data_IF_719420188739
#
_entry.id   IF_719420188739
#
_cell.length_a   1.000
_cell.length_b   1.000
_cell.length_c   1.000
_cell.angle_alpha   90.00
_cell.angle_beta   90.00
_cell.angle_gamma   90.00
#
_symmetry.space_group_name_H-M   'P 1'
#
loop_
_entity.id
_entity.type
_entity.pdbx_description
1 polymer ?
#
# COMPACT_ATOMS: atom_id res chain seq x y z
N UNK A 1 -30.37 -4.97 -69.56
CA UNK A 1 -28.83 -4.25 -69.93
C UNK A 1 -28.13 -4.09 -69.30
N UNK A 2 -26.91 -5.10 -68.76
CA UNK A 2 -26.01 -4.97 -67.79
C UNK A 2 -25.15 -4.01 -67.99
N UNK A 3 -25.10 -3.40 -66.81
CA UNK A 3 -23.53 -2.65 -66.71
C UNK A 3 -23.15 -3.53 -65.71
N UNK A 4 -21.70 -3.59 -66.43
CA UNK A 4 -20.13 -4.46 -65.89
C UNK A 4 -19.48 -2.91 -64.89
N UNK A 5 -19.10 -3.15 -63.76
CA UNK A 5 -18.17 -2.29 -63.13
C UNK A 5 -16.47 -3.25 -62.74
N UNK A 6 -15.76 -3.41 -63.48
CA UNK A 6 -14.35 -3.46 -63.65
C UNK A 6 -13.64 -3.48 -62.20
N UNK A 7 -13.21 -4.33 -61.88
CA UNK A 7 -12.27 -4.96 -60.73
C UNK A 7 -11.03 -3.98 -60.91
N UNK A 8 -10.54 -3.44 -60.12
CA UNK A 8 -9.44 -2.82 -59.91
C UNK A 8 -8.09 -3.66 -59.11
N UNK A 9 -6.82 -4.17 -60.09
CA UNK A 9 -6.26 -4.75 -58.91
C UNK A 9 -5.21 -4.32 -58.30
N UNK A 10 -4.19 -4.59 -57.46
CA UNK A 10 -2.79 -4.37 -56.85
C UNK A 10 -2.43 -3.27 -56.27
N UNK A 11 -1.86 -3.26 -54.80
CA UNK A 11 -0.61 -2.92 -54.62
C UNK A 11 -0.57 -3.68 -52.99
N UNK A 12 0.15 -4.74 -52.85
CA UNK A 12 0.68 -5.13 -52.15
C UNK A 12 2.34 -4.65 -52.01
N UNK A 13 3.19 -3.84 -50.65
CA UNK A 13 3.73 -3.74 -50.33
C UNK A 13 4.89 -4.68 -50.26
N UNK A 14 6.12 -4.66 -50.75
CA UNK A 14 7.38 -5.90 -50.83
C UNK A 14 7.65 -5.95 -48.90
N UNK A 15 7.93 -6.95 -49.20
CA UNK A 15 9.23 -7.57 -47.88
C UNK A 15 10.62 -7.43 -48.57
N UNK A 16 11.16 -6.13 -47.69
CA UNK A 16 13.01 -6.26 -47.97
C UNK A 16 13.26 -7.68 -47.05
N UNK A 17 13.92 -8.46 -47.60
CA UNK A 17 14.80 -9.13 -46.90
C UNK A 17 16.00 -8.99 -47.61
N UNK A 18 16.88 -8.80 -46.62
CA UNK A 18 18.49 -8.54 -46.65
C UNK A 18 19.31 -8.93 -45.30
N UNK A 19 20.11 -10.18 -45.34
CA UNK A 19 21.47 -10.43 -45.63
C UNK A 19 22.08 -10.13 -43.92
N UNK A 20 22.07 -11.16 -43.44
CA UNK A 20 23.15 -12.21 -43.50
C UNK A 20 24.68 -11.63 -43.45
N UNK A 21 25.13 -12.20 -42.09
CA UNK A 21 26.90 -11.96 -42.02
C UNK A 21 27.33 -11.04 -40.70
N UNK A 22 28.22 -11.19 -40.12
CA UNK A 22 28.89 -12.70 -39.55
C UNK A 22 29.58 -12.40 -37.86
N UNK A 23 30.04 -13.48 -37.23
CA UNK A 23 30.21 -13.78 -35.75
C UNK A 23 30.89 -12.84 -35.44
N UNK A 24 30.66 -12.13 -34.17
CA UNK A 24 32.08 -11.75 -33.05
C UNK A 24 32.42 -12.08 -32.09
N UNK A 25 33.44 -12.58 -32.45
CA UNK A 25 34.80 -13.54 -31.55
C UNK A 25 34.76 -13.60 -29.79
N UNK A 26 34.51 -14.14 -29.16
CA UNK A 26 34.70 -14.38 -27.37
C UNK A 26 35.95 -13.05 -27.45
N UNK A 27 35.86 -12.55 -26.26
CA UNK A 27 36.37 -11.76 -25.31
C UNK A 27 36.61 -12.15 -23.68
N UNK A 28 36.70 -13.38 -23.82
CA UNK A 28 36.69 -13.75 -22.12
C UNK A 28 38.02 -13.40 -21.48
N UNK A 29 37.53 -11.74 -21.12
CA UNK A 29 38.07 -10.81 -19.92
C UNK A 29 38.11 -11.67 -18.32
N UNK A 30 39.39 -12.04 -18.34
CA UNK A 30 39.47 -12.89 -16.49
C UNK A 30 40.38 -11.95 -16.26
N UNK A 31 38.94 -11.05 -15.30
CA UNK A 31 39.89 -10.05 -14.54
C UNK A 31 40.32 -11.18 -12.78
N UNK A 32 41.18 -11.78 -12.90
CA UNK A 32 42.29 -11.99 -11.47
C UNK A 32 42.22 -10.55 -10.51
N UNK A 33 41.56 -10.87 -9.48
CA UNK A 33 41.81 -9.67 -8.46
C UNK A 33 41.99 -10.36 -7.20
N UNK A 34 42.96 -11.05 -6.87
CA UNK A 34 44.06 -11.20 -5.96
C UNK A 34 44.16 -9.72 -5.36
N UNK A 35 44.37 -9.59 -3.62
CA UNK A 35 45.02 -8.49 -2.57
C UNK A 35 43.87 -8.27 -1.88
N UNK A 36 43.99 -8.76 -0.47
CA UNK A 36 45.03 -8.44 0.36
C UNK A 36 44.63 -7.79 1.21
N UNK A 37 43.76 -7.93 2.74
CA UNK A 37 44.06 -7.44 4.09
C UNK A 37 44.44 -5.37 3.95
N UNK A 38 43.49 -4.88 4.56
CA UNK A 38 44.06 -4.63 6.01
C UNK A 38 42.84 -4.16 7.02
N UNK A 39 42.49 -4.83 8.12
CA UNK A 39 41.86 -4.40 9.09
C UNK A 39 42.83 -3.83 10.29
N UNK A 40 42.51 -2.39 10.15
CA UNK A 40 42.72 -1.17 10.99
C UNK A 40 42.09 -0.98 12.42
N UNK A 41 41.49 -1.20 13.29
CA UNK A 41 41.49 -1.13 14.92
C UNK A 41 41.50 -0.37 14.98
N UNK A 42 40.91 0.55 14.97
CA UNK A 42 41.04 1.89 15.64
C UNK A 42 40.15 2.16 16.73
N UNK A 43 40.61 2.13 17.95
CA UNK A 43 40.44 1.54 19.30
C UNK A 43 40.01 3.55 19.51
N UNK A 44 38.63 4.10 19.43
CA UNK A 44 38.58 5.26 19.78
C UNK A 44 38.06 5.79 21.83
N UNK A 45 39.41 6.07 22.43
CA UNK A 45 38.76 6.19 23.75
C UNK A 45 38.07 7.16 23.96
N UNK A 46 36.78 7.01 24.31
CA UNK A 46 36.33 8.56 25.18
C UNK A 46 36.76 8.73 26.14
N UNK A 47 37.13 9.76 26.18
CA UNK A 47 37.41 10.57 27.89
C UNK A 47 36.66 11.48 28.24
N UNK A 48 35.58 11.14 28.86
CA UNK A 48 34.64 11.45 29.41
C UNK A 48 35.17 13.37 30.09
N UNK A 49 34.32 13.76 30.27
CA UNK A 49 34.93 15.25 31.16
C UNK A 49 34.81 15.11 32.85
N UNK A 50 35.89 15.57 33.09
CA UNK A 50 35.83 15.24 34.75
C UNK A 50 35.03 16.75 34.90
N UNK A 51 34.08 16.11 36.07
CA UNK A 51 33.17 17.18 37.18
C UNK A 51 33.94 17.75 37.70
N UNK A 52 34.45 18.98 38.46
CA UNK A 52 34.88 19.92 39.49
C UNK A 52 33.59 19.99 40.21
N UNK A 53 34.38 19.36 41.42
CA UNK A 53 33.32 19.67 42.59
C UNK A 53 34.23 21.46 42.59
N UNK A 54 33.16 22.08 43.38
CA UNK A 54 33.61 23.61 44.24
C UNK A 54 33.61 24.76 43.37
N UNK A 55 31.98 25.24 42.64
CA UNK A 55 32.03 26.20 42.52
C UNK A 55 30.88 26.98 43.11
N UNK A 56 30.66 28.42 43.84
CA UNK A 56 29.81 28.66 44.71
C UNK A 56 28.98 29.34 44.17
N UNK A 57 27.63 29.05 44.63
CA UNK A 57 26.41 28.87 44.46
C UNK A 57 25.60 30.38 43.83
N UNK A 58 25.71 31.03 42.86
CA UNK A 58 25.63 32.37 42.14
C UNK A 58 24.17 32.38 42.22
N UNK A 59 22.93 33.53 42.56
CA UNK A 59 21.88 33.41 42.28
C UNK A 59 21.60 33.19 40.93
N UNK A 60 20.67 31.77 40.82
CA UNK A 60 19.86 31.47 39.82
C UNK A 60 18.20 32.66 39.96
N UNK A 61 18.08 33.34 38.73
CA UNK A 61 16.76 34.30 38.67
C UNK A 61 15.74 33.09 38.73
N UNK A 62 14.67 33.64 39.39
CA UNK A 62 13.26 32.92 39.58
C UNK A 62 12.92 32.34 38.31
N UNK A 63 12.83 30.96 37.97
CA UNK A 63 12.61 30.47 36.80
C UNK A 63 11.36 30.92 36.90
N UNK A 64 10.56 31.53 35.41
CA UNK A 64 9.88 32.02 35.02
C UNK A 64 8.41 30.52 34.79
N UNK A 65 7.48 30.71 35.32
CA UNK A 65 6.65 29.50 35.45
C UNK A 65 6.64 29.41 34.19
N UNK A 66 6.24 28.02 33.58
CA UNK A 66 6.16 27.42 32.12
C UNK A 66 5.07 28.08 31.74
N UNK A 67 4.73 28.70 31.05
CA UNK A 67 4.19 28.98 29.95
C UNK A 67 2.36 27.96 30.08
N UNK A 68 1.29 28.56 30.62
CA UNK A 68 0.13 28.06 30.76
C UNK A 68 -0.28 27.38 29.27
N UNK A 69 0.14 26.07 28.95
CA UNK A 69 -0.68 25.25 27.84
C UNK A 69 -2.06 25.77 27.89
N UNK A 70 -1.98 27.18 26.21
CA UNK A 70 -3.18 27.65 26.00
C UNK A 70 -4.12 26.77 25.08
N UNK A 71 -5.57 26.32 25.60
CA UNK A 71 -6.05 25.44 24.89
C UNK A 71 -5.86 25.33 23.43
N UNK A 72 -5.89 26.30 22.67
CA UNK A 72 -5.73 26.51 21.27
C UNK A 72 -4.71 25.58 20.47
N UNK A 73 -3.37 24.94 21.63
CA UNK A 73 -2.67 23.99 21.23
C UNK A 73 -2.43 22.66 21.65
N UNK A 74 -3.89 21.82 21.80
CA UNK A 74 -3.89 20.50 21.90
C UNK A 74 -3.78 19.89 20.80
N UNK A 75 -2.63 19.77 20.67
CA UNK A 75 -1.95 18.68 19.30
C UNK A 75 -2.68 17.60 19.50
N UNK A 76 -3.14 17.06 18.15
CA UNK A 76 -4.62 15.72 18.85
C UNK A 76 -3.67 14.69 19.30
N UNK A 77 -4.24 13.77 20.01
CA UNK A 77 -3.34 12.61 20.20
C UNK A 77 -2.88 12.02 19.13
N UNK A 78 -3.91 11.81 17.64
CA UNK A 78 -2.83 11.29 16.75
C UNK A 78 -2.24 11.92 16.39
N UNK A 79 -1.74 12.96 16.54
CA UNK A 79 -0.69 14.24 15.78
C UNK A 79 0.67 13.66 17.03
N UNK A 80 0.46 13.39 17.68
CA UNK A 80 1.56 13.02 19.02
C UNK A 80 1.90 12.39 18.89
N UNK A 81 0.96 11.41 18.84
CA UNK A 81 1.47 9.83 18.55
C UNK A 81 2.36 9.26 17.65
N UNK A 82 1.94 9.90 16.12
CA UNK A 82 2.72 9.65 14.77
C UNK A 82 3.96 10.96 15.45
N UNK A 83 4.17 11.75 15.83
CA UNK A 83 5.20 12.37 16.19
C UNK A 83 6.29 11.75 17.01
N UNK A 84 5.97 10.70 17.80
CA UNK A 84 6.77 10.09 19.12
C UNK A 84 7.04 9.03 18.17
N UNK A 85 6.63 8.24 17.15
CA UNK A 85 7.14 7.22 16.24
C UNK A 85 7.88 8.12 15.08
N UNK A 86 7.83 9.27 15.37
CA UNK A 86 9.30 9.70 13.87
C UNK A 86 8.44 9.09 12.22
N UNK A 87 7.09 9.21 12.52
CA UNK A 87 6.25 8.66 11.16
C UNK A 87 6.14 10.45 10.61
N UNK A 88 6.24 10.43 9.13
CA UNK A 88 5.47 11.79 8.18
C UNK A 88 4.13 11.23 7.88
N UNK A 89 3.62 12.63 7.78
CA UNK A 89 1.98 12.10 7.39
C UNK A 89 1.77 11.04 6.20
N UNK A 90 2.58 11.16 5.49
CA UNK A 90 2.61 10.19 3.87
C UNK A 90 2.48 8.73 4.67
N UNK A 91 3.56 8.61 5.24
CA UNK A 91 3.66 6.84 6.02
C UNK A 91 2.41 6.68 6.98
N UNK A 92 2.29 7.51 7.95
CA UNK A 92 1.53 7.23 8.64
C UNK A 92 0.06 6.54 8.16
N UNK A 93 -0.34 7.38 6.98
CA UNK A 93 -1.34 7.41 5.91
C UNK A 93 -1.29 6.04 5.31
N UNK A 94 -0.33 5.65 4.75
CA UNK A 94 0.17 4.51 4.16
C UNK A 94 0.13 3.07 5.55
N UNK A 95 0.40 3.33 6.29
CA UNK A 95 0.47 2.36 7.83
C UNK A 95 -0.62 1.64 8.28
N UNK A 96 -2.02 2.88 7.83
CA UNK A 96 -3.48 2.69 8.48
C UNK A 96 -4.26 2.02 7.34
N UNK A 97 -3.93 2.51 5.69
CA UNK A 97 -4.41 1.92 4.60
C UNK A 97 -5.14 3.24 4.10
N UNK A 98 -4.98 4.42 4.75
CA UNK A 98 -6.00 5.30 3.90
C UNK A 98 -5.14 6.62 3.32
N UNK A 99 -5.96 7.35 2.73
CA UNK A 99 -5.08 8.83 2.12
C UNK A 99 -4.92 9.40 2.86
N UNK A 100 -3.69 9.73 2.36
CA UNK A 100 -2.90 11.01 3.05
C UNK A 100 -3.84 12.20 3.14
N UNK A 101 -4.84 12.85 2.65
CA UNK A 101 -6.19 13.69 2.26
C UNK A 101 -6.85 13.77 4.10
N UNK A 102 -6.92 12.26 4.20
CA UNK A 102 -8.08 11.78 5.21
C UNK A 102 -6.99 11.90 6.58
N UNK A 103 -5.98 11.49 6.26
CA UNK A 103 -5.11 11.25 6.89
C UNK A 103 -5.04 12.65 8.13
N UNK A 104 -4.91 13.98 7.09
CA UNK A 104 -4.20 14.99 7.44
C UNK A 104 -5.36 15.58 7.67
N UNK A 105 -6.93 15.43 7.69
CA UNK A 105 -8.19 15.79 8.32
C UNK A 105 -7.70 15.17 9.72
N UNK A 106 -7.42 14.19 10.27
CA UNK A 106 -7.53 13.42 11.57
C UNK A 106 -6.62 14.08 12.14
N UNK A 107 -5.46 14.17 11.71
CA UNK A 107 -3.71 15.31 12.60
C UNK A 107 -4.42 15.98 12.73
N UNK A 108 -5.39 17.40 12.17
CA UNK A 108 -6.21 18.53 12.76
C UNK A 108 -7.52 18.29 13.69
N UNK A 109 -7.22 17.16 13.94
CA UNK A 109 -8.75 17.16 15.24
C UNK A 109 -10.02 16.59 14.76
N UNK A 110 -10.03 15.93 13.27
CA UNK A 110 -11.45 15.63 12.59
C UNK A 110 -11.37 13.92 13.20
N UNK A 111 -12.49 13.56 13.71
CA UNK A 111 -12.51 12.32 14.42
C UNK A 111 -13.03 11.49 12.79
N UNK A 112 -12.38 10.33 13.03
CA UNK A 112 -12.78 9.19 12.02
C UNK A 112 -14.59 8.49 12.52
N UNK A 113 -15.47 8.45 11.40
CA UNK A 113 -16.70 8.14 11.98
C UNK A 113 -17.12 6.63 12.22
N UNK A 114 -16.19 6.05 11.26
CA UNK A 114 -16.33 4.89 11.91
C UNK A 114 -15.29 3.78 12.72
N UNK A 115 -16.00 3.26 13.89
CA UNK A 115 -15.02 2.09 14.79
C UNK A 115 -14.41 1.12 14.69
N UNK A 116 -14.51 0.81 13.65
CA UNK A 116 -13.41 -0.08 12.94
C UNK A 116 -12.19 0.38 13.10
N UNK A 117 -12.29 1.53 12.29
CA UNK A 117 -11.48 2.57 11.81
C UNK A 117 -10.40 2.99 12.93
N UNK A 118 -10.97 3.09 14.35
CA UNK A 118 -10.55 4.09 15.03
C UNK A 118 -9.48 3.06 15.72
N UNK A 119 -10.09 1.60 15.99
CA UNK A 119 -9.64 0.75 16.17
C UNK A 119 -8.10 0.17 15.22
N UNK A 120 -8.18 0.35 14.01
CA UNK A 120 -7.12 0.07 13.19
C UNK A 120 -6.40 1.27 13.31
N UNK A 121 -6.28 2.39 13.86
CA UNK A 121 -5.47 3.57 14.50
C UNK A 121 -4.85 3.38 15.62
N UNK A 122 -5.96 2.84 16.64
CA UNK A 122 -5.24 2.44 17.73
C UNK A 122 -4.14 1.53 18.14
N UNK A 123 -4.85 0.40 17.53
CA UNK A 123 -3.49 -0.62 17.33
C UNK A 123 -2.08 -0.17 16.30
N UNK A 124 -2.53 0.49 14.92
CA UNK A 124 -1.14 0.85 14.29
C UNK A 124 -0.15 2.44 14.89
N UNK A 125 -0.53 2.90 16.22
CA UNK A 125 -0.38 3.65 17.10
C UNK A 125 0.50 2.90 18.55
N UNK A 126 -0.20 2.20 18.44
CA UNK A 126 0.06 0.88 19.53
C UNK A 126 -0.66 1.97 20.94
N UNK A 127 -1.77 3.21 20.54
CA UNK A 127 -1.89 3.92 21.79
C UNK A 127 -3.41 3.84 21.75
N UNK A 128 -3.96 3.70 22.92
CA UNK A 128 -5.09 3.59 23.21
C UNK A 128 -6.61 4.32 22.65
N UNK A 129 -7.38 4.29 22.19
CA UNK A 129 -8.55 5.24 21.57
C UNK A 129 -8.90 6.03 22.59
N UNK A 130 -9.42 6.11 24.18
CA UNK A 130 -8.91 7.61 24.46
C UNK A 130 -7.84 8.69 24.71
N UNK A 131 -6.50 7.95 24.66
CA UNK A 131 -5.74 8.54 24.38
C UNK A 131 -5.25 9.46 23.45
N UNK A 132 -5.65 9.00 22.15
CA UNK A 132 -5.96 9.61 20.56
C UNK A 132 -7.15 10.22 20.41
N UNK A 133 -7.85 10.20 21.05
CA UNK A 133 -9.20 11.43 21.18
C UNK A 133 -9.53 11.79 22.73
N UNK A 134 -9.17 12.17 23.63
CA UNK A 134 -9.75 12.97 25.15
C UNK A 134 -10.75 13.21 24.64
N UNK A 135 -12.16 12.72 25.66
CA UNK A 135 -13.30 12.70 25.28
C UNK A 135 -13.98 13.79 25.75
N UNK A 136 -13.38 14.53 26.41
CA UNK A 136 -13.58 15.76 27.56
C UNK A 136 -14.57 16.94 26.34
N UNK A 137 -14.50 16.92 24.97
CA UNK A 137 -15.16 18.02 24.63
C UNK A 137 -16.36 16.85 23.57
N UNK A 138 -16.76 16.12 23.17
CA UNK A 138 -17.56 15.65 22.21
C UNK A 138 -18.55 13.90 23.08
N UNK A 139 -19.89 14.38 22.94
CA UNK A 139 -20.78 13.26 23.47
C UNK A 139 -20.87 12.13 22.47
N UNK A 140 -20.47 12.82 20.83
CA UNK A 140 -20.46 11.70 20.04
C UNK A 140 -19.27 10.24 20.06
N UNK A 141 -18.27 10.48 21.02
CA UNK A 141 -16.89 10.40 21.37
C UNK A 141 -17.63 9.03 22.22
N UNK A 142 -18.07 9.40 23.73
CA UNK A 142 -18.65 8.34 24.46
C UNK A 142 -19.60 7.51 23.71
N UNK A 143 -20.31 7.40 23.08
CA UNK A 143 -21.39 6.81 22.23
C UNK A 143 -20.78 5.99 21.38
N UNK A 144 -19.65 6.18 20.37
CA UNK A 144 -18.97 5.80 19.78
C UNK A 144 -18.08 4.68 21.02
N UNK A 145 -17.51 4.73 21.77
CA UNK A 145 -16.59 4.08 22.31
C UNK A 145 -17.62 3.05 23.35
N UNK A 146 -18.74 3.60 23.52
CA UNK A 146 -19.95 2.66 23.98
C UNK A 146 -20.71 1.25 22.78
N UNK A 147 -20.39 1.81 21.36
CA UNK A 147 -20.44 0.52 20.74
C UNK A 147 -19.53 0.06 20.45
N UNK A 148 -18.11 0.40 20.30
CA UNK A 148 -17.04 -0.32 20.35
C UNK A 148 -16.83 -1.26 21.57
N UNK A 149 -17.10 -0.98 22.82
CA UNK A 149 -17.10 -1.87 23.74
C UNK A 149 -18.46 -3.33 23.28
N UNK A 150 -19.14 -2.72 22.86
CA UNK A 150 -20.41 -3.41 22.86
C UNK A 150 -20.31 -4.81 21.80
N UNK A 151 -19.48 -4.37 20.59
CA UNK A 151 -18.58 -5.15 19.79
C UNK A 151 -17.83 -6.00 20.05
N UNK A 152 -17.02 -5.62 21.01
CA UNK A 152 -16.27 -6.66 21.70
C UNK A 152 -16.71 -7.66 22.14
N UNK A 153 -17.79 -7.26 23.50
CA UNK A 153 -18.72 -8.17 24.01
C UNK A 153 -19.59 -8.71 23.10
N UNK A 154 -19.68 -8.37 22.26
CA UNK A 154 -20.23 -9.52 21.37
C UNK A 154 -19.09 -10.36 20.65
N UNK A 155 -18.10 -10.30 20.15
CA UNK A 155 -17.00 -11.00 19.68
C UNK A 155 -16.49 -12.12 20.95
N UNK A 156 -16.64 -11.74 21.80
CA UNK A 156 -16.34 -12.37 23.32
C UNK A 156 -17.04 -13.00 23.24
N UNK A 157 -18.68 -13.13 23.05
CA UNK A 157 -19.97 -14.03 23.23
C UNK A 157 -19.69 -15.26 22.30
N UNK A 158 -19.33 -14.69 20.93
CA UNK A 158 -19.34 -15.81 19.62
C UNK A 158 -18.38 -16.64 19.90
N UNK A 159 -17.52 -16.19 20.48
CA UNK A 159 -15.74 -17.20 21.34
C UNK A 159 -16.18 -18.05 22.16
N UNK A 160 -17.43 -17.50 23.20
CA UNK A 160 -17.53 -18.35 24.17
C UNK A 160 -18.63 -19.11 23.70
N UNK A 161 -19.56 -19.21 22.90
CA UNK A 161 -20.58 -20.04 21.91
C UNK A 161 -19.71 -21.12 20.93
N UNK A 162 -18.57 -20.98 20.53
CA UNK A 162 -18.37 -21.56 19.67
C UNK A 162 -16.98 -23.07 20.50
N UNK A 163 -16.10 -21.87 21.45
CA UNK A 163 -15.50 -23.21 22.01
C UNK A 163 -16.02 -24.01 22.76
N UNK A 164 -17.29 -24.25 23.35
CA UNK A 164 -18.27 -25.16 24.22
C UNK A 164 -18.52 -26.22 23.19
N UNK A 165 -18.49 -26.25 21.95
CA UNK A 165 -19.07 -27.38 21.18
C UNK A 165 -17.66 -28.63 20.55
N UNK A 166 -16.62 -28.26 21.29
CA UNK A 166 -15.37 -29.22 20.98
C UNK A 166 -15.22 -30.16 21.86
N UNK A 167 -15.67 -29.66 23.00
CA UNK A 167 -15.17 -30.27 24.64
C UNK A 167 -16.39 -31.45 25.39
N UNK A 168 -17.34 -31.87 24.34
CA UNK A 168 -18.88 -32.71 24.47
C UNK A 168 -18.51 -34.12 23.58
N UNK A 169 -17.99 -34.49 22.60
CA UNK A 169 -17.65 -35.14 22.00
C UNK A 169 -16.69 -36.24 22.23
N UNK A 170 -15.52 -36.15 22.94
CA UNK A 170 -14.59 -37.40 23.26
C UNK A 170 -14.76 -38.20 24.11
N UNK A 171 -15.46 -38.15 25.20
CA UNK A 171 -15.56 -38.84 26.26
C UNK A 171 -16.47 -40.08 26.40
N UNK A 172 -16.77 -40.56 25.29
CA UNK A 172 -18.13 -41.61 25.50
C UNK A 172 -17.85 -42.87 24.35
N UNK A 173 -16.88 -43.13 24.00
CA UNK A 173 -16.74 -44.49 23.38
C UNK A 173 -16.33 -45.82 24.47
N UNK A 174 -17.00 -46.74 23.91
CA UNK A 174 -17.24 -47.59 25.01
C UNK A 174 -16.08 -48.60 24.16
N UNK A 175 -14.89 -49.25 24.95
CA UNK A 175 -14.55 -50.18 24.87
C UNK A 175 -15.25 -51.37 24.01
N UNK A 176 -14.77 -51.60 23.01
CA UNK A 176 -15.42 -53.24 22.38
C UNK A 176 -14.28 -53.77 22.06
N UNK A 177 -13.73 -54.69 22.33
CA UNK A 177 -12.89 -55.80 22.23
C UNK A 177 -13.97 -56.61 21.48
N UNK A 178 -12.91 -57.36 20.59
CA UNK A 178 -12.82 -58.29 19.71
C UNK A 178 -13.64 -58.53 18.40
N UNK A 179 -13.43 -58.75 17.59
CA UNK A 179 -13.54 -59.72 16.63
C UNK A 179 -13.21 -59.15 14.97
N UNK A 180 -11.77 -59.66 14.60
CA UNK A 180 -11.26 -60.12 13.37
C UNK A 180 -12.08 -60.85 13.04
N UNK A 181 -12.06 -60.75 11.56
CA UNK A 181 -12.47 -61.76 10.69
C UNK A 181 -13.82 -61.80 10.14
N UNK A 182 -14.78 -61.11 8.92
CA UNK A 182 -15.59 -61.46 8.62
C UNK A 182 -16.22 -60.23 7.33
N UNK A 183 -15.31 -59.59 6.90
CA UNK A 183 -16.03 -59.00 5.68
C UNK A 183 -15.34 -58.75 4.18
N UNK A 184 -15.29 -59.97 3.72
CA UNK A 184 -14.77 -60.13 2.31
C UNK A 184 -16.40 -60.93 1.58
N UNK A 185 -16.57 -60.06 0.69
CA UNK A 185 -17.64 -60.37 -0.27
C UNK A 185 -19.15 -59.53 0.19
N UNK A 186 -19.22 -58.34 -0.72
CA UNK A 186 -20.31 -58.16 -1.10
C UNK A 186 -19.81 -56.52 -2.37
N UNK A 187 -20.33 -56.67 -3.59
CA UNK A 187 -19.85 -55.79 -4.35
C UNK A 187 -21.20 -55.79 -5.02
N UNK A 188 -21.92 -54.83 -4.11
CA UNK A 188 -23.23 -54.40 -5.62
C UNK A 188 -22.90 -53.61 -6.97
N UNK A 189 -23.94 -54.33 -7.55
CA UNK A 189 -23.65 -54.06 -9.43
C UNK A 189 -23.71 -52.29 -9.78
N UNK A 190 -22.80 -52.34 -10.72
CA UNK A 190 -23.11 -51.71 -12.02
C UNK A 190 -24.48 -50.99 -12.35
N UNK A 191 -24.79 -49.63 -12.24
CA UNK A 191 -26.21 -49.05 -12.58
C UNK A 191 -26.31 -48.42 -13.31
N UNK A 192 -26.49 -48.61 -14.25
CA UNK A 192 -26.66 -47.84 -15.90
C UNK A 192 -26.92 -46.45 -15.72
N UNK A 193 -26.37 -45.13 -16.42
CA UNK A 193 -26.97 -43.79 -16.05
C UNK A 193 -28.05 -43.64 -17.51
N UNK A 194 -29.15 -43.37 -17.26
CA UNK A 194 -30.22 -42.92 -17.75
C UNK A 194 -29.66 -41.80 -19.14
N UNK A 195 -30.45 -41.28 -19.99
CA UNK A 195 -29.88 -40.16 -21.15
C UNK A 195 -30.71 -38.66 -20.80
N UNK A 196 -29.92 -38.19 -20.95
CA UNK A 196 -30.21 -36.65 -20.37
C UNK A 196 -30.65 -36.60 -21.52
N UNK A 197 -32.50 -36.08 -21.42
CA UNK A 197 -33.15 -35.04 -22.55
C UNK A 197 -32.71 -33.70 -22.17
N UNK A 198 -32.63 -32.69 -23.07
CA UNK A 198 -32.32 -31.19 -23.12
C UNK A 198 -33.77 -30.89 -22.79
N UNK A 199 -33.83 -29.77 -22.22
CA UNK A 199 -34.72 -28.53 -21.56
C UNK A 199 -34.33 -27.49 -21.18
N UNK A 200 -33.70 -26.76 -22.20
CA UNK A 200 -33.95 -25.49 -22.00
C UNK A 200 -35.37 -24.45 -21.38
N UNK A 201 -34.27 -23.84 -20.27
CA UNK A 201 -35.34 -22.07 -20.27
C UNK A 201 -34.46 -21.00 -20.77
N UNK A 202 -35.23 -20.44 -21.58
CA UNK A 202 -35.33 -19.13 -21.72
C UNK A 202 -36.20 -18.88 -21.06
N UNK A 203 -36.24 -17.67 -20.25
CA UNK A 203 -37.40 -16.84 -19.80
C UNK A 203 -37.58 -16.03 -18.50
N UNK A 204 -36.14 -14.93 -18.14
CA UNK A 204 -36.30 -14.15 -17.05
C UNK A 204 -35.24 -13.09 -16.82
N UNK A 205 -35.12 -11.88 -17.83
CA UNK A 205 -34.23 -10.77 -17.58
C UNK A 205 -35.03 -9.49 -18.30
N UNK A 206 -35.95 -8.52 -17.73
CA UNK A 206 -36.22 -7.51 -18.51
C UNK A 206 -37.03 -6.76 -17.23
N UNK A 207 -36.35 -5.88 -16.11
CA UNK A 207 -36.61 -5.10 -15.68
C UNK A 207 -35.77 -4.87 -14.76
N UNK A 208 -35.05 -3.79 -14.88
CA UNK A 208 -34.67 -2.53 -13.88
C UNK A 208 -33.27 -2.01 -14.56
N UNK A 209 -33.72 -1.81 -15.11
CA UNK A 209 -32.73 -0.25 -15.93
C UNK A 209 -34.09 1.05 -16.24
N UNK A 210 -33.85 2.09 -14.85
CA UNK A 210 -33.85 3.32 -15.14
C UNK A 210 -34.63 4.28 -14.23
N UNK A 211 -33.57 5.14 -14.23
CA UNK A 211 -33.25 6.24 -13.52
C UNK A 211 -31.76 6.34 -12.08
N UNK A 212 -30.70 6.44 -12.83
CA UNK A 212 -29.83 7.28 -11.96
C UNK A 212 -29.03 8.57 -12.93
N UNK A 213 -29.68 9.85 -13.72
CA UNK A 213 -29.07 10.63 -13.97
C UNK A 213 -28.65 11.71 -13.24
N UNK A 214 -27.30 11.58 -12.93
CA UNK A 214 -26.53 12.62 -12.08
C UNK A 214 -25.64 13.61 -12.75
N UNK A 215 -25.88 14.50 -13.27
CA UNK A 215 -24.68 15.30 -13.81
C UNK A 215 -24.07 15.96 -12.46
N UNK A 216 -22.94 15.73 -12.38
CA UNK A 216 -21.74 16.52 -11.75
C UNK A 216 -20.70 16.48 -12.47
N UNK A 217 -20.77 18.13 -13.28
CA UNK A 217 -19.84 18.93 -13.98
C UNK A 217 -18.77 19.56 -12.53
N UNK A 218 -17.77 18.90 -12.81
CA UNK A 218 -16.20 18.82 -12.18
C UNK A 218 -15.08 19.17 -13.32
N UNK A 219 -14.98 20.34 -13.08
CA UNK A 219 -13.73 20.96 -14.04
C UNK A 219 -12.53 20.45 -13.62
N UNK A 220 -11.51 19.70 -14.97
CA UNK A 220 -10.26 19.25 -14.73
C UNK A 220 -8.91 20.71 -14.89
N UNK A 221 -8.25 20.62 -14.19
CA UNK A 221 -6.94 21.65 -13.85
C UNK A 221 -6.03 21.35 -12.47
N UNK A 222 -5.45 20.99 -13.01
CA UNK A 222 -4.25 20.92 -12.21
C UNK A 222 -3.48 19.46 -12.35
N UNK A 223 -2.22 19.23 -13.66
CA UNK A 223 -0.99 18.05 -13.94
C UNK A 223 -0.25 18.61 -12.60
N UNK A 224 0.38 17.44 -11.66
CA UNK A 224 1.27 17.30 -10.89
C UNK A 224 2.28 16.79 -11.57
N UNK A 225 3.39 17.98 -11.07
CA UNK A 225 4.90 17.73 -12.00
C UNK A 225 6.02 16.04 -11.26
N UNK A 226 6.50 15.75 -12.23
CA UNK A 226 7.15 14.64 -11.87
C UNK A 226 8.51 14.77 -11.32
N UNK A 227 8.67 14.38 -10.36
CA UNK A 227 9.33 13.94 -8.79
C UNK A 227 10.42 13.05 -9.15
N UNK A 228 12.06 13.31 -8.96
CA UNK A 228 12.80 13.05 -9.18
C UNK A 228 13.16 11.86 -7.98
N UNK A 229 13.61 10.59 -8.45
CA UNK A 229 13.63 9.77 -6.97
C UNK A 229 14.82 10.08 -6.38
N UNK A 230 15.22 9.93 -5.63
CA UNK A 230 16.85 9.98 -4.25
C UNK A 230 16.45 8.55 -3.80
N UNK A 231 17.49 7.99 -3.95
CA UNK A 231 17.82 6.73 -3.03
C UNK A 231 18.63 7.27 -1.36
N UNK A 232 18.44 7.14 -0.68
CA UNK A 232 18.79 6.86 0.67
C UNK A 232 18.74 5.07 1.22
N UNK A 233 19.94 5.47 2.22
CA UNK A 233 20.14 4.00 2.56
C UNK A 233 19.92 4.42 3.89
N UNK A 234 18.97 2.83 4.17
CA UNK A 234 18.45 2.59 5.70
C UNK A 234 19.51 2.07 6.23
N UNK A 235 19.94 2.50 7.55
CA UNK A 235 20.73 1.87 9.26
C UNK A 235 20.03 0.51 8.93
N UNK A 236 20.81 -0.52 9.40
CA UNK A 236 19.95 -1.70 9.98
C UNK A 236 20.05 -1.45 11.68
N UNK A 237 19.18 -1.40 12.35
CA UNK A 237 19.05 -1.80 13.49
C UNK A 237 18.89 -3.08 14.13
N UNK A 238 20.06 -3.24 14.67
CA UNK A 238 20.29 -4.94 15.53
C UNK A 238 19.71 -4.51 17.05
N UNK A 239 18.18 -5.71 17.40
CA UNK A 239 17.75 -5.44 18.41
C UNK A 239 18.48 -6.47 18.79
N UNK A 240 19.17 -7.06 19.58
CA UNK A 240 19.53 -8.33 20.85
C UNK A 240 18.18 -8.14 21.92
N UNK A 241 17.38 -9.32 21.85
CA UNK A 241 17.17 -9.66 23.34
C UNK A 241 16.43 -10.77 23.16
N UNK A 242 17.72 -11.64 24.39
CA UNK A 242 17.65 -12.87 24.61
C UNK A 242 17.65 -12.81 26.61
N UNK A 243 16.47 -13.10 26.98
CA UNK A 243 16.49 -13.31 28.38
C UNK A 243 15.43 -14.62 28.77
N UNK A 244 16.07 -15.40 29.53
CA UNK A 244 15.76 -16.72 30.08
C UNK A 244 14.50 -16.67 30.65
N UNK A 245 13.76 -17.68 30.68
CA UNK A 245 12.77 -18.14 31.70
C UNK A 245 13.29 -19.53 32.36
N UNK A 246 14.24 -19.40 32.89
CA UNK A 246 14.10 -20.77 34.12
C UNK A 246 13.10 -20.88 35.33
N UNK A 247 12.05 -21.91 34.44
CA UNK A 247 10.61 -22.46 35.79
C UNK A 247 11.31 -22.76 37.23
N UNK A 248 10.66 -22.09 37.63
CA UNK A 248 10.34 -22.41 38.97
C UNK A 248 9.53 -23.63 39.62
N UNK A 249 9.65 -24.63 39.56
CA UNK A 249 8.62 -25.71 39.89
C UNK A 249 8.36 -25.56 41.80
N UNK A 250 7.21 -25.46 41.91
CA UNK A 250 7.27 -25.17 43.25
C UNK A 250 6.31 -27.07 43.84
N UNK A 251 7.45 -27.47 44.35
CA UNK A 251 6.59 -29.12 45.03
C UNK A 251 5.60 -28.82 46.17
N UNK A 252 4.71 -28.60 45.86
CA UNK A 252 3.12 -28.80 46.85
C UNK A 252 3.70 -30.62 47.28
N UNK A 253 4.13 -30.47 48.81
CA UNK A 253 4.24 -31.46 49.84
C UNK A 253 3.05 -32.05 50.32
N UNK A 254 2.56 -33.54 50.12
CA UNK A 254 1.89 -34.19 50.32
C UNK A 254 1.70 -35.85 50.46
N UNK A 255 1.92 -36.02 51.41
CA UNK A 255 1.63 -37.40 51.77
C UNK A 255 2.60 -39.01 51.46
N UNK A 256 2.78 -39.62 52.71
CA UNK A 256 2.48 -41.01 52.12
C UNK A 256 3.78 -41.75 52.11
N UNK A 257 4.55 -42.54 53.47
CA UNK A 257 5.75 -42.97 53.39
C UNK A 257 5.85 -44.42 52.93
N UNK A 258 6.09 -44.71 51.85
CA UNK A 258 6.88 -45.90 51.51
C UNK A 258 7.62 -46.36 51.30
N UNK A 259 8.38 -47.34 52.15
CA UNK A 259 10.28 -47.84 51.80
C UNK A 259 10.26 -48.22 50.30
N UNK A 260 10.30 -47.16 50.00
CA UNK A 260 10.80 -47.41 48.36
C UNK A 260 12.17 -47.59 47.66
N UNK A 261 12.77 -48.80 47.71
CA UNK A 261 14.38 -48.68 47.82
C UNK A 261 14.81 -47.90 46.56
N UNK A 262 15.84 -47.27 47.16
CA UNK A 262 16.67 -46.38 46.08
C UNK A 262 17.30 -46.68 44.64
N UNK A 263 15.70 -46.46 43.68
CA UNK A 263 16.66 -46.77 42.51
C UNK A 263 17.42 -46.05 41.99
N UNK A 264 18.66 -46.88 41.10
CA UNK A 264 19.99 -46.45 40.81
C UNK A 264 19.52 -45.54 39.94
N UNK A 265 20.18 -44.58 40.11
CA UNK A 265 20.30 -43.19 38.90
C UNK A 265 20.06 -43.74 37.59
N UNK A 266 19.56 -43.51 36.81
CA UNK A 266 19.42 -43.69 35.49
C UNK A 266 20.53 -43.44 34.81
N UNK A 267 21.36 -43.16 34.38
CA UNK A 267 22.57 -42.54 33.51
C UNK A 267 22.21 -41.53 32.56
N UNK A 268 21.58 -40.79 32.64
CA UNK A 268 21.09 -39.97 31.54
C UNK A 268 22.06 -39.75 30.67
N UNK A 269 21.84 -40.83 29.25
CA UNK A 269 22.39 -40.57 27.81
C UNK A 269 22.25 -39.08 27.61
N UNK A 270 23.41 -38.61 27.65
CA UNK A 270 22.91 -37.42 27.02
C UNK A 270 22.38 -37.14 25.22
N UNK A 271 21.94 -35.89 24.40
CA UNK A 271 21.63 -36.27 23.41
C UNK A 271 22.62 -37.18 21.99
N UNK A 272 22.00 -37.80 21.37
CA UNK A 272 22.82 -38.38 20.45
C UNK A 272 23.46 -37.36 19.27
N UNK A 273 24.81 -37.77 18.93
CA UNK A 273 25.47 -37.17 17.95
C UNK A 273 24.49 -36.59 17.25
N UNK A 274 23.32 -37.23 16.09
CA UNK A 274 22.53 -37.17 15.20
C UNK A 274 21.49 -35.82 15.51
N UNK A 275 20.75 -35.70 16.93
CA UNK A 275 20.42 -35.25 17.93
C UNK A 275 21.15 -33.85 17.49
N UNK A 276 21.94 -33.45 18.04
CA UNK A 276 22.59 -32.60 18.25
C UNK A 276 22.98 -31.59 16.72
N UNK A 277 22.83 -32.88 15.56
CA UNK A 277 23.19 -32.17 14.66
C UNK A 277 21.92 -31.34 13.87
N UNK A 278 20.56 -32.42 14.29
CA UNK A 278 19.53 -31.72 14.07
C UNK A 278 19.19 -30.40 14.55
N UNK A 279 19.57 -30.59 15.72
CA UNK A 279 19.48 -29.00 16.22
C UNK A 279 20.20 -28.03 16.07
N UNK A 280 21.74 -28.16 15.50
CA UNK A 280 22.72 -27.05 15.08
C UNK A 280 21.33 -26.87 13.28
N UNK A 281 20.72 -28.03 12.50
CA UNK A 281 20.34 -27.63 11.49
C UNK A 281 18.89 -26.72 11.63
N UNK A 282 18.53 -26.93 12.75
CA UNK A 282 17.29 -26.26 13.11
C UNK A 282 17.72 -24.71 13.52
N UNK A 283 18.51 -24.73 14.00
CA UNK A 283 19.23 -23.52 14.42
C UNK A 283 19.59 -22.79 13.53
N UNK A 284 20.42 -23.22 12.28
CA UNK A 284 20.88 -22.18 10.96
C UNK A 284 19.66 -21.94 10.07
N UNK A 285 18.14 -22.72 10.43
CA UNK A 285 16.86 -22.94 9.65
C UNK A 285 16.59 -21.47 10.44
N UNK A 286 16.13 -21.35 11.50
CA UNK A 286 15.98 -20.16 12.55
C UNK A 286 16.65 -18.94 12.53
N UNK A 287 18.08 -18.72 12.16
CA UNK A 287 18.68 -17.80 11.36
C UNK A 287 18.52 -17.04 9.82
N UNK A 288 18.40 -18.00 9.35
CA UNK A 288 18.00 -18.14 7.66
C UNK A 288 16.45 -17.35 7.74
N UNK A 289 15.78 -17.82 8.69
CA UNK A 289 14.01 -17.28 8.47
C UNK A 289 14.45 -15.39 9.44
N UNK A 290 15.68 -15.32 10.18
CA UNK A 290 15.38 -13.64 10.95
C UNK A 290 16.02 -12.94 9.83
N UNK A 291 16.69 -13.34 9.25
CA UNK A 291 17.77 -12.82 8.10
C UNK A 291 16.78 -12.67 6.51
N UNK A 292 15.89 -13.07 6.85
CA UNK A 292 14.58 -13.38 5.61
C UNK A 292 15.20 -13.69 4.20
N UNK A 293 16.64 -14.89 4.04
CA UNK A 293 16.68 -15.57 3.42
C UNK A 293 15.92 -17.02 3.41
N UNK A 294 14.51 -16.48 2.57
CA UNK A 294 13.88 -18.07 2.80
C UNK A 294 14.42 -18.96 1.47
N UNK A 295 15.73 -18.75 0.27
CA UNK A 295 15.71 -19.73 -0.69
C UNK A 295 16.86 -20.64 0.61
N UNK A 296 17.53 -20.17 1.18
CA UNK A 296 18.29 -20.56 2.52
C UNK A 296 18.09 -21.14 3.71
N UNK A 297 16.76 -21.38 3.96
CA UNK A 297 15.89 -21.62 4.99
C UNK A 297 14.45 -22.74 4.12
N UNK A 298 14.34 -22.34 3.10
CA UNK A 298 13.89 -23.79 2.35
C UNK A 298 14.94 -24.73 2.08
N UNK A 299 16.14 -24.53 1.49
CA UNK A 299 17.01 -25.75 1.39
C UNK A 299 17.50 -26.65 2.20
N UNK A 300 17.45 -25.47 3.65
CA UNK A 300 17.53 -26.22 4.88
C UNK A 300 16.05 -26.99 5.32
N UNK A 301 15.22 -26.97 5.48
CA UNK A 301 14.39 -27.49 5.57
C UNK A 301 13.98 -28.93 4.79
N UNK A 302 14.02 -28.80 3.43
CA UNK A 302 14.73 -29.67 2.85
C UNK A 302 15.17 -30.96 3.48
N UNK A 303 16.76 -30.53 2.98
CA UNK A 303 17.41 -31.50 3.72
C UNK A 303 16.76 -32.19 5.34
N UNK A 304 16.28 -31.31 6.10
CA UNK A 304 15.78 -31.58 7.01
C UNK A 304 13.96 -33.32 6.64
N UNK A 305 13.75 -32.84 5.76
CA UNK A 305 12.89 -33.94 5.21
C UNK A 305 11.40 -33.63 6.07
N UNK A 306 11.27 -31.63 6.31
CA UNK A 306 9.98 -31.43 7.01
C UNK A 306 9.18 -30.56 5.52
N UNK A 307 8.49 -31.49 5.04
CA UNK A 307 7.52 -30.85 3.62
C UNK A 307 6.77 -29.76 4.18
N UNK A 308 6.00 -29.76 5.60
CA UNK A 308 5.39 -28.65 5.37
C UNK A 308 6.28 -27.12 6.29
N UNK A 309 7.36 -27.30 7.01
CA UNK A 309 7.80 -26.30 7.12
C UNK A 309 9.10 -25.77 5.57
N UNK A 310 9.01 -26.12 4.57
CA UNK A 310 9.16 -26.02 3.21
C UNK A 310 7.75 -25.62 2.52
N UNK A 311 6.80 -25.92 2.75
CA UNK A 311 5.69 -25.49 1.99
C UNK A 311 5.32 -24.31 2.72
N UNK A 312 5.45 -24.44 4.18
CA UNK A 312 5.27 -22.76 4.46
C UNK A 312 5.95 -21.72 4.11
N UNK A 313 7.56 -21.82 4.29
CA UNK A 313 8.35 -21.05 3.86
C UNK A 313 8.21 -20.38 2.13
N UNK A 314 7.85 -21.94 1.56
CA UNK A 314 7.84 -20.92 0.28
C UNK A 314 6.70 -19.77 0.08
N UNK A 315 5.09 -20.40 0.78
CA UNK A 315 4.27 -19.46 0.90
C UNK A 315 4.47 -18.03 1.01
N UNK A 316 5.61 -18.28 2.30
CA UNK A 316 5.79 -16.74 3.04
C UNK A 316 6.64 -16.22 2.15
N UNK A 317 7.75 -17.20 1.21
CA UNK A 317 8.71 -16.02 0.79
C UNK A 317 7.83 -15.42 -0.34
N UNK A 318 7.04 -16.17 -1.20
CA UNK A 318 5.87 -15.80 -2.58
C UNK A 318 5.46 -14.47 -1.89
N UNK A 319 4.33 -14.92 -0.47
CA UNK A 319 3.44 -13.39 -0.22
C UNK A 319 4.49 -11.94 0.01
N UNK A 320 5.45 -12.31 0.24
CA UNK A 320 6.49 -11.21 0.15
C UNK A 320 6.62 -10.50 -0.99
N UNK A 321 7.41 -11.40 -2.16
CA UNK A 321 6.92 -11.19 -3.37
C UNK A 321 6.34 -10.18 -3.91
N UNK A 322 4.69 -11.27 -3.34
CA UNK A 322 3.31 -10.57 -3.88
C UNK A 322 3.62 -8.91 -3.47
N UNK A 323 3.45 -9.05 -2.62
CA UNK A 323 3.31 -7.50 -1.37
C UNK A 323 4.47 -6.59 -2.23
N UNK A 324 5.49 -7.18 -2.62
CA UNK A 324 6.54 -5.72 -3.09
C UNK A 324 5.90 -5.90 -4.86
N UNK A 325 4.76 -6.74 -5.31
CA UNK A 325 4.62 -6.75 -6.75
C UNK A 325 3.43 -5.71 -6.58
N UNK A 326 2.38 -6.06 -5.54
CA UNK A 326 1.33 -5.07 -5.41
C UNK A 326 1.98 -3.55 -4.81
N UNK A 327 3.06 -3.32 -4.33
CA UNK A 327 3.80 -2.07 -3.63
C UNK A 327 3.88 -1.43 -5.20
N UNK A 328 4.97 -1.66 -5.98
CA UNK A 328 5.15 -1.69 -7.61
C UNK A 328 3.78 -1.21 -8.58
N UNK A 329 2.86 -1.91 -8.51
CA UNK A 329 2.06 -2.14 -9.49
C UNK A 329 1.13 -0.67 -8.63
N UNK A 330 0.83 -0.61 -7.59
CA UNK A 330 0.48 0.94 -7.10
C UNK A 330 1.06 2.19 -7.06
N UNK A 331 2.57 1.88 -7.23
CA UNK A 331 3.36 3.24 -7.95
C UNK A 331 3.21 3.53 -9.33
N UNK A 332 2.27 2.38 -9.55
CA UNK A 332 2.28 2.78 -11.24
C UNK A 332 3.20 1.53 -12.30
N UNK A 333 3.93 1.34 -11.66
CA UNK A 333 5.05 0.35 -12.09
C UNK A 333 5.32 -1.04 -12.41
N UNK A 334 4.09 -0.89 -13.34
CA UNK A 334 3.57 -2.42 -14.38
C UNK A 334 4.30 -3.67 -14.38
N UNK A 335 5.55 -2.79 -15.42
CA UNK A 335 6.56 -3.62 -15.61
C UNK A 335 7.16 -4.37 -14.97
N UNK A 336 7.60 -3.40 -13.25
CA UNK A 336 8.24 -3.99 -12.36
C UNK A 336 7.48 -5.46 -11.41
N UNK A 337 6.28 -4.55 -11.46
CA UNK A 337 5.12 -5.35 -10.55
C UNK A 337 5.10 -6.92 -11.00
N UNK A 338 5.05 -7.03 -12.55
CA UNK A 338 4.87 -8.44 -13.18
C UNK A 338 6.66 -8.82 -13.07
N UNK A 339 7.66 -8.84 -13.49
CA UNK A 339 8.72 -9.00 -13.70
C UNK A 339 8.86 -9.52 -11.83
N UNK A 340 8.58 -8.73 -10.59
CA UNK A 340 8.65 -9.65 -9.64
C UNK A 340 7.55 -10.99 -9.41
N UNK A 341 6.09 -11.19 -9.53
CA UNK A 341 5.37 -11.81 -9.87
C UNK A 341 5.69 -13.32 -10.74
N UNK A 342 6.20 -13.24 -11.80
CA UNK A 342 6.98 -14.46 -12.77
C UNK A 342 8.40 -14.88 -11.83
N UNK A 343 9.22 -13.83 -11.22
CA UNK A 343 10.24 -14.26 -10.51
C UNK A 343 9.45 -14.75 -9.09
N UNK A 344 8.38 -14.81 -8.34
CA UNK A 344 7.86 -15.24 -7.27
C UNK A 344 7.30 -16.60 -8.00
N UNK A 345 6.48 -16.29 -8.68
CA UNK A 345 6.30 -17.90 -9.65
C UNK A 345 7.42 -18.99 -10.16
N UNK A 346 8.17 -18.60 -10.69
CA UNK A 346 9.66 -19.33 -11.42
C UNK A 346 10.51 -19.49 -9.77
N UNK A 347 10.16 -19.24 -8.82
CA UNK A 347 11.08 -19.75 -7.47
C UNK A 347 10.40 -20.27 -6.82
N UNK A 348 9.25 -20.05 -6.95
CA UNK A 348 7.91 -21.04 -5.14
C UNK A 348 7.57 -21.70 -5.84
N UNK A 349 6.47 -21.61 -7.14
CA UNK A 349 5.60 -22.00 -7.61
C UNK A 349 4.08 -21.65 -7.44
N UNK A 350 3.29 -21.79 -8.12
CA UNK A 350 2.10 -21.37 -8.12
C UNK A 350 1.31 -21.05 -6.80
N UNK A 351 1.33 -19.92 -5.94
CA UNK A 351 0.50 -19.16 -4.71
C UNK A 351 -0.70 -18.98 -4.78
N UNK A 352 -1.55 -18.72 -4.07
CA UNK A 352 -3.09 -18.21 -4.24
C UNK A 352 -2.78 -16.63 -4.31
N UNK A 353 -1.51 -16.12 -3.14
CA UNK A 353 -1.42 -14.73 -3.75
C UNK A 353 -1.14 -14.21 -4.64
N UNK A 354 -0.05 -15.01 -5.32
CA UNK A 354 0.35 -14.37 -6.47
C UNK A 354 -0.81 -14.26 -7.68
N UNK A 355 -1.85 -15.42 -7.53
CA UNK A 355 -2.77 -15.09 -8.35
C UNK A 355 -3.45 -13.81 -8.28
N UNK A 356 -4.23 -13.31 -6.93
CA UNK A 356 -4.61 -12.20 -6.85
C UNK A 356 -3.69 -10.88 -6.89
N UNK A 357 -2.57 -10.89 -6.92
CA UNK A 357 -1.99 -9.83 -7.01
C UNK A 357 -1.82 -9.81 -8.82
N UNK A 358 -2.30 -10.94 -9.74
CA UNK A 358 -1.96 -10.54 -10.88
C UNK A 358 -3.19 -10.59 -11.69
N UNK A 359 -4.59 -10.63 -10.85
CA UNK A 359 -5.56 -10.34 -11.06
C UNK A 359 -5.72 -8.75 -10.89
N UNK A 360 -5.13 -8.12 -9.96
CA UNK A 360 -4.94 -6.68 -9.40
C UNK A 360 -4.41 -5.84 -10.42
N UNK A 361 -3.07 -6.46 -10.89
CA UNK A 361 -2.14 -5.88 -11.61
C UNK A 361 -2.93 -5.52 -13.30
N UNK A 362 -4.02 -6.68 -13.80
CA UNK A 362 -4.25 -6.58 -14.81
C UNK A 362 -5.79 -5.51 -14.82
N UNK A 363 -6.41 -5.55 -13.38
CA UNK A 363 -7.20 -4.92 -13.61
C UNK A 363 -6.86 -3.24 -13.69
N UNK A 364 -5.59 -2.97 -13.06
CA UNK A 364 -4.91 -1.50 -13.41
C UNK A 364 -4.38 -1.62 -14.40
N UNK A 365 -4.56 -2.44 -15.65
CA UNK A 365 -4.01 -2.17 -16.96
C UNK A 365 -4.94 -1.84 -17.89
N UNK A 366 -6.00 -2.37 -17.46
CA UNK A 366 -7.65 -2.75 -18.26
C UNK A 366 -7.91 -0.99 -17.58
N UNK A 367 -7.72 -0.77 -16.56
CA UNK A 367 -8.44 0.69 -16.22
C UNK A 367 -7.47 1.83 -16.81
N UNK A 368 -5.98 1.76 -17.11
CA UNK A 368 -5.22 2.25 -17.59
C UNK A 368 -5.72 2.42 -19.05
N UNK A 369 -6.11 1.63 -19.62
CA UNK A 369 -6.64 1.51 -21.39
C UNK A 369 -7.71 2.11 -21.67
N UNK A 370 -8.89 1.96 -20.27
CA UNK A 370 -9.90 2.58 -20.50
C UNK A 370 -10.07 4.23 -20.36
N UNK A 371 -8.89 4.69 -19.63
CA UNK A 371 -9.18 6.03 -19.21
C UNK A 371 -7.96 6.44 -20.46
N UNK A 372 -7.44 6.27 -20.87
CA UNK A 372 -6.61 6.20 -22.61
C UNK A 372 -7.23 6.35 -23.46
N UNK A 373 -8.77 5.40 -24.04
CA UNK A 373 -10.03 5.10 -24.62
C UNK A 373 -11.14 6.54 -24.64
N UNK A 374 -10.58 6.74 -23.50
CA UNK A 374 -12.07 7.72 -23.08
C UNK A 374 -11.11 9.21 -23.31
N UNK A 375 -10.21 9.33 -23.04
CA UNK A 375 -9.31 10.76 -22.97
C UNK A 375 -9.67 10.43 -24.63
N UNK A 376 -9.05 9.83 -25.64
CA UNK A 376 -8.90 9.78 -27.01
C UNK A 376 -10.31 10.35 -27.69
N UNK A 377 -11.39 9.87 -26.99
CA UNK A 377 -12.53 10.10 -26.95
C UNK A 377 -13.32 11.33 -27.03
N UNK A 378 -13.27 12.13 -25.65
CA UNK A 378 -13.07 13.39 -24.86
C UNK A 378 -12.56 14.42 -26.09
N UNK A 379 -10.97 13.92 -26.69
CA UNK A 379 -10.42 15.23 -27.28
C UNK A 379 -10.89 14.67 -28.63
N UNK A 380 -11.26 13.57 -29.28
CA UNK A 380 -12.24 13.97 -31.19
C UNK A 380 -13.58 14.51 -30.72
N UNK A 381 -13.86 14.81 -29.34
CA UNK A 381 -15.18 15.55 -29.35
C UNK A 381 -15.03 16.76 -29.03
N UNK A 382 -13.83 17.18 -28.75
CA UNK A 382 -13.46 18.45 -28.64
C UNK A 382 -12.71 19.11 -29.70
N UNK A 383 -12.26 18.24 -30.42
CA UNK A 383 -11.75 18.84 -32.46
C UNK A 383 -12.92 18.90 -33.21
N UNK A 384 -14.00 18.06 -33.00
CA UNK A 384 -15.48 18.22 -33.45
C UNK A 384 -16.33 19.46 -33.17
N UNK A 385 -15.81 19.93 -31.91
CA UNK A 385 -16.79 20.93 -31.66
C UNK A 385 -15.88 22.18 -31.78
N UNK A 386 -14.46 22.59 -31.58
CA UNK A 386 -13.62 23.30 -32.68
C UNK A 386 -13.97 23.43 -34.23
N UNK A 387 -14.03 22.11 -34.69
CA UNK A 387 -14.32 22.73 -36.11
C UNK A 387 -15.62 22.75 -36.74
N UNK A 388 -16.90 22.35 -36.00
CA UNK A 388 -18.09 23.07 -35.65
C UNK A 388 -18.01 24.90 -36.16
N UNK A 389 -17.46 25.21 -34.72
CA UNK A 389 -16.97 26.32 -33.87
C UNK A 389 -16.62 27.14 -35.27
N UNK A 390 -15.54 26.82 -35.93
CA UNK A 390 -14.75 27.52 -37.03
C UNK A 390 -15.89 27.76 -37.81
N UNK A 391 -16.37 26.19 -38.77
CA UNK A 391 -17.50 26.67 -39.59
C UNK A 391 -18.25 27.31 -39.13
N UNK A 392 -18.97 27.63 -37.90
CA UNK A 392 -20.33 28.70 -37.66
C UNK A 392 -19.28 30.44 -37.81
N UNK A 393 -18.52 30.09 -37.72
CA UNK A 393 -17.65 31.64 -37.82
C UNK A 393 -17.43 31.99 -38.97
N UNK A 394 -17.44 30.93 -39.72
CA UNK A 394 -16.64 31.05 -41.23
C UNK A 394 -18.40 31.62 -42.04
N UNK A 395 -19.19 30.25 -41.62
CA UNK A 395 -20.51 31.34 -41.90
C UNK A 395 -21.24 32.93 -42.12
N UNK A 396 -20.87 33.21 -40.45
CA UNK A 396 -20.88 34.49 -40.00
C UNK A 396 -20.41 35.71 -39.87
N UNK A 397 -19.07 35.38 -40.73
CA UNK A 397 -18.33 36.27 -40.77
C UNK A 397 -18.66 36.42 -42.66
N UNK A 398 -18.80 35.39 -43.71
CA UNK A 398 -19.28 35.07 -44.93
C UNK A 398 -20.86 36.36 -44.94
N UNK A 399 -21.92 35.55 -43.99
CA UNK A 399 -23.13 36.64 -43.96
C UNK A 399 -22.75 38.53 -43.41
N UNK A 400 -21.77 38.51 -43.00
CA UNK A 400 -21.17 40.05 -42.89
C UNK A 400 -21.02 40.74 -44.09
N UNK A 401 -20.35 40.16 -44.70
CA UNK A 401 -19.02 40.23 -45.96
C UNK A 401 -19.90 40.52 -47.49
N UNK A 402 -21.42 39.88 -47.51
CA UNK A 402 -22.09 39.96 -48.21
C UNK A 402 -23.54 41.16 -48.14
N UNK A 403 -23.50 41.37 -46.73
CA UNK A 403 -24.19 42.77 -46.34
C UNK A 403 -24.08 43.62 -47.84
N UNK A 404 -25.00 44.60 -48.43
CA UNK A 404 -24.52 45.45 -49.39
C UNK A 404 -24.25 46.01 -48.58
N UNK A 405 -23.33 47.49 -49.20
CA UNK A 405 -22.62 48.33 -48.75
C UNK A 405 -23.87 49.45 -48.72
N UNK A 406 -24.29 49.46 -47.22
CA UNK A 406 -25.36 50.34 -47.01
C UNK A 406 -25.55 51.79 -47.57
N UNK A 407 -26.11 52.05 -48.45
CA UNK A 407 -26.14 53.34 -49.45
C UNK A 407 -25.58 54.35 -48.47
N UNK A 408 -24.58 55.19 -48.70
CA UNK A 408 -23.70 56.15 -47.82
C UNK A 408 -24.96 57.02 -47.18
N UNK A 409 -25.71 56.75 -46.35
CA UNK A 409 -26.43 57.72 -45.65
C UNK A 409 -25.81 58.86 -45.69
N UNK A 410 -26.53 60.21 -46.09
CA UNK A 410 -25.77 61.53 -46.42
C UNK A 410 -25.43 62.03 -44.54
N UNK A 411 -24.44 62.65 -44.35
CA UNK A 411 -23.87 63.45 -43.46
C UNK A 411 -24.88 63.93 -42.30
N UNK A 412 -25.87 63.20 -41.56
CA UNK A 412 -26.54 63.75 -40.89
C UNK A 412 -25.57 65.47 -39.65
N UNK A 413 -26.66 66.01 -39.99
CA UNK A 413 -25.80 67.28 -39.43
C UNK A 413 -25.50 67.23 -37.87
N UNK A 414 -24.68 68.21 -37.52
CA UNK A 414 -23.77 67.63 -35.84
C UNK A 414 -24.87 67.86 -34.73
N UNK A 415 -25.32 66.19 -34.35
CA UNK A 415 -25.77 66.61 -33.09
C UNK A 415 -25.50 67.12 -31.33
N UNK A 416 -25.84 67.63 -31.11
CA UNK A 416 -25.27 68.50 -29.99
C UNK A 416 -24.47 67.77 -28.49
N UNK A 417 -23.25 68.47 -28.43
CA UNK A 417 -22.65 67.99 -27.43
C UNK A 417 -23.45 66.54 -26.29
N UNK A 418 -22.34 65.39 -26.27
CA UNK A 418 -22.84 65.04 -25.16
C UNK A 418 -22.23 65.35 -23.88
N UNK A 419 -23.10 65.25 -23.05
CA UNK A 419 -23.19 66.03 -21.86
C UNK A 419 -22.34 64.65 -21.23
N UNK A 420 -21.37 65.13 -21.22
CA UNK A 420 -20.31 64.23 -20.27
C UNK A 420 -21.17 63.53 -18.95
N UNK A 421 -20.96 62.35 -18.62
CA UNK A 421 -21.44 61.46 -17.47
C UNK A 421 -20.37 61.39 -16.22
N UNK A 422 -21.50 62.35 -15.57
CA UNK A 422 -21.37 62.77 -13.98
C UNK A 422 -20.55 61.34 -13.33
N UNK A 423 -19.58 61.28 -12.64
CA UNK A 423 -19.08 60.25 -11.95
C UNK A 423 -19.67 60.04 -11.02
N UNK A 424 -19.74 58.60 -11.06
CA UNK A 424 -20.76 57.89 -10.02
C UNK A 424 -19.87 57.98 -8.49
N UNK A 425 -20.52 58.20 -7.41
CA UNK A 425 -20.29 58.41 -6.08
C UNK A 425 -19.14 57.52 -5.66
N UNK A 426 -18.06 57.38 -5.44
CA UNK A 426 -17.27 56.55 -5.04
C UNK A 426 -17.48 55.78 -3.52
N UNK A 427 -17.92 54.61 -3.67
CA UNK A 427 -18.53 53.44 -2.66
C UNK A 427 -17.62 54.02 -1.52
N UNK A 428 -18.07 54.45 -0.40
CA UNK A 428 -17.57 54.29 1.14
C UNK A 428 -16.51 53.69 1.74
N UNK A 429 -15.15 53.75 1.87
CA UNK A 429 -14.43 52.84 2.47
C UNK A 429 -14.85 51.85 3.65
N UNK A 430 -15.14 50.59 3.39
CA UNK A 430 -15.42 49.31 4.10
C UNK A 430 -14.43 49.44 5.40
N UNK A 431 -14.71 49.32 6.62
CA UNK A 431 -13.89 49.56 7.77
C UNK A 431 -13.11 47.99 7.75
N UNK A 432 -11.82 48.77 8.00
CA UNK A 432 -11.25 47.22 8.06
C UNK A 432 -10.86 46.06 9.04
N UNK A 433 -11.25 45.15 8.41
CA UNK A 433 -10.91 43.81 9.23
C UNK A 433 -9.48 44.07 10.43
N UNK A 434 -10.17 44.26 11.09
CA UNK A 434 -8.67 44.29 12.46
C UNK A 434 -8.56 42.99 12.85
N UNK A 435 -6.92 42.80 12.71
CA UNK A 435 -6.34 42.25 13.18
C UNK A 435 -6.00 40.16 12.82
N UNK A 436 -4.92 39.89 11.88
CA UNK A 436 -5.03 38.86 11.58
C UNK A 436 -3.79 38.21 10.95
N UNK A 437 -2.90 38.37 11.99
CA UNK A 437 -1.73 37.10 11.72
C UNK A 437 -0.53 37.47 10.51
N UNK A 438 0.00 37.74 11.01
CA UNK A 438 1.83 37.87 9.64
C UNK A 438 2.12 36.39 10.01
N UNK A 439 2.05 35.90 8.85
CA UNK A 439 2.58 34.44 8.27
C UNK A 439 3.68 34.64 7.02
N UNK A 440 4.53 35.03 7.21
CA UNK A 440 5.72 35.68 5.87
C UNK A 440 6.39 34.21 5.34
N UNK A 441 5.57 34.38 3.71
CA UNK A 441 6.77 33.36 2.73
C UNK A 441 7.19 33.86 2.11
N UNK A 442 8.19 33.98 2.15
CA UNK A 442 9.72 34.53 1.45
C UNK A 442 10.08 34.00 0.31
N UNK A 443 9.42 34.18 -0.99
CA UNK A 443 9.65 34.02 -2.45
C UNK A 443 10.99 34.58 -2.73
N UNK A 444 12.09 33.93 -3.05
CA UNK A 444 13.18 34.07 -3.82
C UNK A 444 13.36 33.53 -4.96
N UNK A 445 13.05 34.79 -5.96
CA UNK A 445 13.00 34.35 -6.88
C UNK A 445 14.29 33.99 -7.45
N UNK A 446 14.99 33.00 -7.78
CA UNK A 446 16.40 32.53 -8.29
C UNK A 446 16.58 32.38 -9.72
N UNK A 447 17.04 33.20 -10.95
CA UNK A 447 16.43 33.32 -12.35
C UNK A 447 18.02 32.14 -12.61
N UNK A 448 17.03 31.27 -13.72
CA UNK A 448 17.42 30.59 -14.68
C UNK A 448 18.78 31.49 -15.36
N UNK A 449 19.35 31.15 -16.02
CA UNK A 449 20.40 31.33 -16.75
C UNK A 449 20.28 30.24 -17.77
N UNK A 450 20.65 30.27 -19.23
CA UNK A 450 20.78 29.68 -19.82
C UNK A 450 22.39 28.70 -19.83
N UNK A 451 22.13 27.27 -19.55
CA UNK A 451 23.53 26.57 -19.99
C UNK A 451 23.18 25.50 -21.28
N UNK A 452 24.07 25.67 -22.08
CA UNK A 452 24.06 24.74 -23.19
C UNK A 452 23.93 23.59 -23.02
N UNK A 453 23.34 22.72 -24.01
CA UNK A 453 23.66 21.73 -23.76
C UNK A 453 24.97 21.08 -24.77
N UNK A 454 25.63 20.42 -23.93
CA UNK A 454 27.36 19.29 -24.83
C UNK A 454 26.90 18.29 -25.22
N UNK A 455 26.87 17.58 -26.23
CA UNK A 455 26.74 16.05 -26.26
C UNK A 455 28.11 15.44 -25.85
N UNK A 456 27.99 14.20 -25.76
CA UNK A 456 29.07 13.53 -25.53
C UNK A 456 29.13 12.36 -26.34
N UNK A 457 29.27 12.52 -27.75
CA UNK A 457 29.69 10.96 -28.27
C UNK A 457 31.47 11.19 -29.25
N UNK A 458 32.11 10.04 -29.42
CA UNK A 458 32.98 10.14 -29.60
C UNK A 458 34.33 10.58 -28.48
N UNK A 459 34.70 9.75 -27.71
CA UNK A 459 35.94 9.38 -27.77
C UNK A 459 36.39 7.56 -27.22
#
# INVERSE_FOLDING_TARGET
>A
MAAGRTRGHSRTPRSCTQATRPRCVDASLSISRSSAASTVSTTLVVRGPRRHPDAPEAHRPPVSSPPDPSPERLETGVRAARQRMGLTQDQAADLIGVNRGTFKAWDRGRRPRDPELLQVISEAFETPIPVLWPTDENPIAAESLRALRDLQAAKAADQAAHGQTETVLESEAPKATVAADAWASEQPAEATPPPVTGTTPYGLHRQIEATFDGKNDVSPGTTPPARRGRRLLIPAVVSALAVAAAGTAIATAGGEDTPTRPATPIAQTGPTAAERERAAQQATLQQAKERGDYDQAISIAARLNDTAATTGLRQTAAGILARRARSAANRGDLPLATSRLDKAEKRYGQVPEIEVVRRRIEAIKNAREKRAADRKRAEKKRAAGRAKAAAAASRRARSQSTAPPSSSAAPAPPSPAPSTPQPSPTPSPTPAPSGGGSGGGSKSGGGSSSGGAVDPGLY
#
